data_IF_156461572300
#
_entry.id   IF_156461572300
#
_cell.length_a   1.000
_cell.length_b   1.000
_cell.length_c   1.000
_cell.angle_alpha   90.00
_cell.angle_beta   90.00
_cell.angle_gamma   90.00
#
_symmetry.space_group_name_H-M   'P 1'
#
loop_
_entity.id
_entity.type
_entity.pdbx_description
1 polymer ?
#
# COMPACT_ATOMS: atom_id res chain seq x y z
N UNK A 1 2.73 -13.43 7.92
CA UNK A 1 1.73 -13.71 6.95
C UNK A 1 2.19 -14.23 6.08
N UNK A 2 1.31 -14.73 5.43
CA UNK A 2 0.97 -15.53 3.76
C UNK A 2 1.00 -14.63 2.69
N UNK A 3 1.41 -14.82 1.64
CA UNK A 3 1.15 -14.15 0.31
C UNK A 3 -0.13 -13.69 -0.24
N UNK A 4 -1.11 -14.58 0.01
CA UNK A 4 -2.63 -14.30 0.03
C UNK A 4 -2.75 -13.15 1.42
N UNK A 5 -2.10 -13.36 2.48
CA UNK A 5 -2.95 -12.29 3.39
C UNK A 5 -2.25 -10.91 2.76
N UNK A 6 -1.19 -11.15 2.66
CA UNK A 6 -0.47 -9.36 2.23
C UNK A 6 -1.31 -8.91 1.29
N UNK A 7 -1.65 -9.43 0.39
CA UNK A 7 -2.89 -9.29 -1.00
C UNK A 7 -4.16 -8.24 -0.42
N UNK A 8 -4.42 -9.59 0.44
CA UNK A 8 -5.84 -9.49 0.71
C UNK A 8 -5.75 -8.22 1.92
N UNK A 9 -5.06 -8.11 2.58
CA UNK A 9 -4.74 -6.58 3.30
C UNK A 9 -4.75 -5.28 2.77
N UNK A 10 -3.94 -5.31 1.45
CA UNK A 10 -3.77 -3.96 0.15
C UNK A 10 -4.61 -3.86 0.09
N UNK A 11 -5.97 -5.28 -0.69
CA UNK A 11 -7.11 -4.87 -1.47
C UNK A 11 -7.74 -4.40 -0.37
N UNK A 12 -8.21 -4.19 0.83
CA UNK A 12 -8.88 -4.02 2.27
C UNK A 12 -8.13 -2.57 2.02
N UNK A 13 -7.05 -1.92 2.43
CA UNK A 13 -6.91 -1.21 2.25
C UNK A 13 -7.07 0.08 1.13
N UNK A 14 -6.92 -0.81 -0.09
CA UNK A 14 -7.48 -0.04 -1.57
C UNK A 14 -8.72 0.54 -1.49
N UNK A 15 -9.21 -0.59 -0.89
CA UNK A 15 -10.88 0.11 -0.76
C UNK A 15 -11.50 0.88 -0.19
N UNK A 16 -10.77 1.53 0.87
CA UNK A 16 -10.94 2.43 1.69
C UNK A 16 -11.16 4.00 0.81
N UNK A 17 -10.08 4.12 -0.09
CA UNK A 17 -10.44 5.01 -1.07
C UNK A 17 -11.56 5.73 -1.58
N UNK A 18 -11.72 7.04 -2.39
CA UNK A 18 -13.40 7.76 -2.21
C UNK A 18 -13.87 6.77 -3.25
N UNK A 19 -13.68 6.05 -3.94
CA UNK A 19 -14.90 5.62 -4.51
C UNK A 19 -14.35 3.60 -4.35
N UNK A 20 -14.26 3.35 -2.89
CA UNK A 20 -13.42 2.13 -2.79
C UNK A 20 -13.06 0.94 -4.06
N UNK A 21 -13.25 0.18 -4.04
CA UNK A 21 -13.54 -0.89 -5.49
C UNK A 21 -14.22 -1.59 -5.71
N UNK A 22 -14.49 -1.98 -7.16
CA UNK A 22 -15.78 -2.73 -7.29
C UNK A 22 -15.84 -4.36 -6.74
N UNK A 23 -16.80 -4.63 -6.77
CA UNK A 23 -17.26 -6.25 -6.75
C UNK A 23 -16.55 -7.42 -7.31
N UNK A 24 -15.41 -7.82 -7.77
CA UNK A 24 -15.22 -8.60 -9.06
C UNK A 24 -14.38 -9.40 -8.41
N UNK A 25 -14.58 -11.20 -8.73
CA UNK A 25 -13.48 -12.45 -8.85
C UNK A 25 -12.26 -12.22 -9.00
N UNK A 26 -11.88 -10.72 -10.25
CA UNK A 26 -11.03 -10.56 -10.75
C UNK A 26 -9.85 -9.71 -9.77
N UNK A 27 -10.80 -9.34 -8.90
CA UNK A 27 -9.40 -8.17 -8.25
C UNK A 27 -8.08 -9.04 -7.63
N UNK A 28 -8.02 -9.85 -7.14
CA UNK A 28 -6.90 -10.81 -6.59
C UNK A 28 -6.30 -11.08 -7.58
N UNK A 29 -6.23 -11.82 -8.96
CA UNK A 29 -5.46 -12.02 -9.69
C UNK A 29 -5.17 -10.76 -10.80
N UNK A 30 -5.63 -9.85 -10.30
CA UNK A 30 -5.26 -8.14 -11.31
C UNK A 30 -4.20 -7.68 -10.14
N UNK A 31 -4.70 -7.61 -9.15
CA UNK A 31 -3.63 -6.87 -8.51
C UNK A 31 -2.60 -7.71 -7.88
N UNK A 32 -2.43 -9.14 -8.32
CA UNK A 32 -1.24 -9.55 -8.16
C UNK A 32 -0.24 -10.26 -9.29
N UNK A 33 -0.83 -9.67 -10.66
CA UNK A 33 0.08 -9.02 -11.68
C UNK A 33 0.28 -8.13 -12.01
N UNK A 34 0.09 -6.91 -11.09
CA UNK A 34 0.35 -5.33 -11.08
C UNK A 34 1.73 -4.94 -10.14
N UNK A 35 1.47 -5.78 -8.87
CA UNK A 35 2.65 -5.56 -7.71
C UNK A 35 3.25 -6.80 -7.32
N UNK A 36 4.42 -6.56 -6.69
CA UNK A 36 4.78 -7.50 -6.32
C UNK A 36 4.41 -7.89 -4.18
N UNK A 37 4.73 -9.16 -3.60
CA UNK A 37 4.42 -8.59 -2.48
C UNK A 37 5.00 -7.80 -1.73
N UNK A 38 6.24 -7.27 -2.14
CA UNK A 38 7.21 -5.94 -1.37
C UNK A 38 6.42 -5.12 -1.57
N UNK A 39 6.28 -4.75 -3.10
CA UNK A 39 5.33 -3.38 -3.03
C UNK A 39 4.16 -3.32 -2.42
N UNK A 40 3.01 -4.36 -2.38
CA UNK A 40 1.78 -4.69 -2.00
C UNK A 40 2.16 -4.61 -0.25
N UNK A 41 3.06 -5.29 0.60
CA UNK A 41 3.10 -4.78 1.80
C UNK A 41 3.82 -3.47 1.99
N UNK A 42 4.76 -2.82 1.79
CA UNK A 42 5.02 -1.60 1.68
C UNK A 42 3.96 -0.71 1.69
N UNK A 43 2.91 -0.93 0.04
CA UNK A 43 2.07 0.44 0.14
C UNK A 43 1.08 0.57 1.24
N UNK A 44 0.57 -1.03 1.60
CA UNK A 44 -0.31 -1.05 2.94
C UNK A 44 -0.58 -0.38 3.85
N UNK A 45 -1.47 0.39 4.41
CA UNK A 45 -1.30 1.47 5.39
C UNK A 45 -0.71 2.96 5.04
N UNK A 46 -0.40 3.35 4.14
CA UNK A 46 0.58 4.54 3.07
C UNK A 46 -1.24 5.36 3.48
N UNK A 47 -1.06 6.90 3.89
CA UNK A 47 -2.24 7.87 3.75
C UNK A 47 -2.70 8.09 2.07
N UNK A 48 -4.26 7.92 2.28
CA UNK A 48 -4.39 8.48 0.84
C UNK A 48 -4.33 9.92 0.56
N UNK A 49 -3.78 10.74 1.89
CA UNK A 49 -4.24 12.32 1.91
C UNK A 49 -2.58 12.86 2.06
N UNK A 50 -2.09 14.08 1.79
CA UNK A 50 -0.97 14.56 2.44
C UNK A 50 -0.71 14.34 3.83
N UNK A 51 0.42 13.83 4.07
CA UNK A 51 1.17 13.33 5.49
C UNK A 51 2.62 13.87 4.97
N UNK A 52 3.02 14.31 6.38
CA UNK A 52 4.80 15.03 6.37
C UNK A 52 5.31 13.97 6.17
N UNK A 53 6.89 13.81 6.00
CA UNK A 53 7.80 13.14 5.41
C UNK A 53 8.07 12.44 6.82
N UNK A 54 8.44 12.84 8.52
CA UNK A 54 8.02 12.24 9.39
C UNK A 54 7.42 11.86 9.79
N UNK A 55 6.18 11.98 9.72
CA UNK A 55 5.39 10.97 9.99
C UNK A 55 4.73 9.35 8.71
N UNK A 56 5.45 9.92 7.66
CA UNK A 56 5.58 8.59 6.46
C UNK A 56 6.71 7.61 6.81
N UNK A 57 7.85 8.28 7.66
CA UNK A 57 8.94 7.69 8.10
C UNK A 57 8.60 6.77 9.75
N UNK A 58 8.11 7.23 10.44
CA UNK A 58 7.69 6.80 11.50
C UNK A 58 6.75 5.81 11.62
N UNK A 59 5.50 5.71 10.18
CA UNK A 59 4.93 4.60 9.96
C UNK A 59 5.70 3.69 8.85
N UNK A 60 6.61 3.78 8.43
CA UNK A 60 7.39 2.99 7.64
C UNK A 60 8.74 2.04 8.05
N UNK A 61 8.90 2.85 9.85
CA UNK A 61 9.77 2.69 10.43
C UNK A 61 11.16 2.67 9.63
N UNK A 62 11.08 3.88 9.07
CA UNK A 62 12.78 4.38 7.82
C UNK A 62 13.05 5.69 8.49
N UNK A 63 14.45 6.24 8.17
CA UNK A 63 14.76 7.28 8.26
C UNK A 63 13.70 8.44 7.47
N UNK A 64 13.81 10.01 7.70
CA UNK A 64 12.81 10.61 6.65
C UNK A 64 13.95 10.97 5.78
N UNK A 65 15.40 11.08 6.21
CA UNK A 65 16.18 10.91 4.85
C UNK A 65 16.18 10.13 3.45
N UNK A 66 15.74 8.45 4.02
CA UNK A 66 15.70 7.84 3.07
C UNK A 66 14.24 8.10 1.86
N UNK A 67 13.08 8.53 2.56
CA UNK A 67 12.37 8.93 2.42
C UNK A 67 12.33 10.32 0.72
N UNK A 68 13.82 11.01 1.36
CA UNK A 68 13.63 12.56 0.61
C UNK A 68 13.77 12.01 -1.05
N UNK A 69 12.97 12.55 -1.67
CA UNK A 69 13.29 12.44 -3.15
C UNK A 69 14.53 12.99 -3.58
N UNK A 70 14.97 12.19 -4.68
CA UNK A 70 16.62 12.35 -5.25
C UNK A 70 16.16 13.39 -6.32
N UNK A 71 16.64 14.99 -5.83
CA UNK A 71 16.92 15.61 -6.79
C UNK A 71 17.62 16.31 -6.21
#
# INVERSE_FOLDING_TARGET
MSESEIYQNFISWLGKTWWGLPESDQLMPLIKVRYTIEDAAYSTGIPFSGSDLEELAELKGRDPVDLKPCF
#
